data_IF_590428112329
#
_entry.id   IF_590428112329
#
_cell.length_a   1.000
_cell.length_b   1.000
_cell.length_c   1.000
_cell.angle_alpha   90.00
_cell.angle_beta   90.00
_cell.angle_gamma   90.00
#
_symmetry.space_group_name_H-M   'P 1'
#
loop_
_entity.id
_entity.type
_entity.pdbx_description
1 polymer ?
#
# COMPACT_ATOMS: atom_id res chain seq x y z
N UNK A 1 1.01 -11.55 13.68
CA UNK A 1 -0.08 -10.93 12.93
C UNK A 1 0.44 -9.78 12.06
N UNK A 2 1.22 -10.11 11.03
CA UNK A 2 1.78 -9.13 10.11
C UNK A 2 0.72 -8.46 9.24
N UNK A 3 0.07 -7.45 9.78
CA UNK A 3 -0.97 -6.73 9.05
C UNK A 3 -0.45 -5.41 8.51
N UNK A 4 0.57 -4.86 9.18
CA UNK A 4 1.17 -3.60 8.77
C UNK A 4 2.00 -3.77 7.51
N UNK A 5 2.52 -4.98 7.31
CA UNK A 5 3.35 -5.27 6.14
C UNK A 5 2.58 -5.00 4.86
N UNK A 6 1.25 -5.05 4.94
CA UNK A 6 0.42 -4.80 3.77
C UNK A 6 0.26 -3.33 3.48
N UNK A 7 0.51 -2.50 4.48
CA UNK A 7 0.38 -1.06 4.33
C UNK A 7 1.56 -0.48 3.54
N UNK A 8 2.60 -1.28 3.38
CA UNK A 8 3.79 -0.86 2.65
C UNK A 8 3.59 -1.04 1.14
N UNK A 9 3.03 -2.18 0.76
CA UNK A 9 2.79 -2.47 -0.65
C UNK A 9 1.66 -1.61 -1.20
N UNK A 10 0.49 -1.72 -0.59
CA UNK A 10 -0.68 -0.95 -1.01
C UNK A 10 -0.37 0.55 -1.03
N UNK A 11 0.58 0.95 -0.20
CA UNK A 11 0.95 2.35 -0.14
C UNK A 11 1.28 2.93 -1.49
N UNK A 12 1.74 2.08 -2.41
CA UNK A 12 2.09 2.52 -3.76
C UNK A 12 0.96 2.19 -4.74
N UNK A 13 0.18 1.16 -4.42
CA UNK A 13 -0.92 0.74 -5.26
C UNK A 13 -1.95 1.86 -5.41
N UNK A 14 -1.95 2.78 -4.46
CA UNK A 14 -2.88 3.91 -4.48
C UNK A 14 -2.41 5.00 -5.45
N UNK A 15 -1.10 5.04 -5.68
CA UNK A 15 -0.52 6.03 -6.58
C UNK A 15 0.21 5.35 -7.73
N UNK A 16 -0.22 4.14 -8.08
CA UNK A 16 0.40 3.38 -9.16
C UNK A 16 -0.34 3.62 -10.47
N UNK A 17 -0.70 4.88 -10.73
CA UNK A 17 -1.39 5.25 -11.95
C UNK A 17 -2.77 4.59 -12.01
N UNK A 18 -3.46 4.57 -10.86
CA UNK A 18 -4.78 3.97 -10.81
C UNK A 18 -5.89 4.99 -10.96
N UNK A 19 -5.79 6.08 -10.22
CA UNK A 19 -6.79 7.13 -10.27
C UNK A 19 -8.18 6.58 -9.99
#
# INVERSE_FOLDING_TARGET
QPFTKGAYYIGKMVWSKGY
#
